data_IF_520709264525
#
_entry.id   IF_520709264525
#
_cell.length_a   1.000
_cell.length_b   1.000
_cell.length_c   1.000
_cell.angle_alpha   90.00
_cell.angle_beta   90.00
_cell.angle_gamma   90.00
#
_symmetry.space_group_name_H-M   'P 1'
#
loop_
_entity.id
_entity.type
_entity.pdbx_description
1 polymer ?
#
# COMPACT_ATOMS: atom_id res chain seq x y z
N UNK A 1 8.86 21.64 -16.18
CA UNK A 1 8.81 22.90 -14.97
C UNK A 1 8.61 22.34 -13.41
N UNK A 2 9.54 22.87 -12.65
CA UNK A 2 9.98 23.07 -11.14
C UNK A 2 9.07 23.75 -10.39
N UNK A 3 8.41 23.84 -9.12
CA UNK A 3 7.62 24.69 -8.69
C UNK A 3 6.29 23.92 -8.57
N UNK A 4 5.44 24.92 -7.79
CA UNK A 4 3.96 24.28 -7.00
C UNK A 4 3.21 24.71 -8.67
N UNK A 5 3.02 23.26 -8.66
CA UNK A 5 2.48 23.44 -10.72
C UNK A 5 0.64 22.82 -10.66
N UNK A 6 0.32 22.72 -9.34
CA UNK A 6 -1.52 22.18 -8.98
C UNK A 6 -1.65 23.40 -8.11
N UNK A 7 -2.95 23.48 -8.74
CA UNK A 7 -3.45 24.38 -7.54
C UNK A 7 -3.35 23.72 -6.01
N UNK A 8 -3.61 24.61 -5.15
CA UNK A 8 -3.21 24.22 -3.60
C UNK A 8 -1.96 23.56 -2.90
N UNK A 9 -0.94 23.63 -4.09
CA UNK A 9 0.34 23.06 -3.79
C UNK A 9 0.94 24.05 -3.42
N UNK A 10 2.08 23.49 -2.72
CA UNK A 10 3.61 23.70 -1.76
C UNK A 10 4.79 23.31 -2.72
N UNK A 11 5.63 24.05 -2.88
CA UNK A 11 6.60 23.45 -3.28
C UNK A 11 7.85 23.87 -2.67
N UNK A 12 8.86 24.03 -2.07
CA UNK A 12 10.01 24.19 -1.35
C UNK A 12 11.37 23.26 -2.10
N UNK A 13 12.44 24.26 -2.10
CA UNK A 13 13.85 23.72 -2.47
C UNK A 13 13.60 23.92 -3.64
N UNK A 14 15.48 23.26 -4.17
CA UNK A 14 16.02 23.18 -5.21
C UNK A 14 15.36 22.01 -6.18
N UNK A 15 14.60 22.42 -7.44
CA UNK A 15 13.51 21.08 -8.35
C UNK A 15 12.54 20.80 -7.44
N UNK A 16 12.25 20.95 -6.30
CA UNK A 16 10.97 20.59 -5.67
C UNK A 16 9.75 20.97 -7.15
N UNK A 17 8.99 19.46 -7.31
CA UNK A 17 7.85 19.31 -7.56
C UNK A 17 6.66 18.71 -6.91
N UNK A 18 5.42 20.34 -7.03
CA UNK A 18 4.27 19.77 -6.20
C UNK A 18 3.22 20.12 -7.82
N UNK A 19 2.21 18.18 -7.59
CA UNK A 19 1.29 18.49 -8.76
C UNK A 19 -0.36 18.82 -7.69
N UNK A 20 -1.49 18.60 -8.23
CA UNK A 20 -2.23 19.19 -7.63
C UNK A 20 -2.90 18.89 -6.13
N UNK A 21 -2.96 19.49 -5.47
CA UNK A 21 -3.00 19.99 -3.88
C UNK A 21 -1.66 19.23 -2.94
N UNK A 22 -0.79 18.90 -3.91
CA UNK A 22 0.70 17.99 -3.16
C UNK A 22 1.72 19.30 -2.54
N UNK A 23 2.32 18.56 -1.53
CA UNK A 23 3.25 19.11 -1.11
C UNK A 23 4.60 18.67 -1.10
N UNK A 24 5.75 19.48 -1.80
CA UNK A 24 7.35 19.00 -2.17
C UNK A 24 8.23 19.65 -1.36
N UNK A 25 8.80 18.96 -0.53
CA UNK A 25 9.98 19.74 0.29
C UNK A 25 10.88 19.43 0.27
N UNK A 26 12.12 19.15 -0.13
CA UNK A 26 13.65 18.88 -0.54
C UNK A 26 14.74 19.84 -0.76
N UNK A 27 15.93 19.40 -0.62
CA UNK A 27 17.18 19.98 -1.27
C UNK A 27 17.13 19.68 -2.99
N UNK A 28 16.75 18.65 -3.42
CA UNK A 28 16.62 18.35 -4.57
C UNK A 28 15.84 17.11 -4.90
N UNK A 29 15.05 17.27 -6.20
CA UNK A 29 14.10 16.34 -6.82
C UNK A 29 13.26 15.41 -5.64
N UNK A 30 12.21 16.89 -4.63
CA UNK A 30 10.92 16.49 -4.01
C UNK A 30 9.89 16.19 -5.00
N UNK A 31 9.26 15.44 -5.66
CA UNK A 31 8.39 15.09 -6.11
C UNK A 31 7.03 14.47 -5.67
N UNK A 32 5.98 15.63 -5.51
CA UNK A 32 4.43 15.11 -5.03
C UNK A 32 4.00 15.22 -6.36
N UNK A 33 4.07 14.10 -7.22
CA UNK A 33 3.67 13.76 -8.43
C UNK A 33 1.78 13.87 -8.00
N UNK A 34 1.23 12.73 -7.18
CA UNK A 34 0.19 12.29 -6.88
C UNK A 34 -0.79 13.59 -6.06
N UNK A 35 -2.28 13.49 -6.80
CA UNK A 35 -3.24 14.44 -6.00
C UNK A 35 -3.12 14.06 -4.68
N UNK A 36 -2.66 15.62 -3.92
CA UNK A 36 -2.83 15.05 -2.50
C UNK A 36 -1.94 14.48 -1.70
N UNK A 37 -0.40 13.95 -2.55
CA UNK A 37 0.59 13.72 -2.00
C UNK A 37 1.43 14.41 -1.36
N UNK A 38 2.54 13.98 -0.68
CA UNK A 38 3.68 14.30 0.24
C UNK A 38 5.01 13.90 0.18
N UNK A 39 6.06 14.97 -0.59
CA UNK A 39 6.97 14.30 -0.96
C UNK A 39 7.96 15.17 -0.30
N UNK A 40 8.81 14.69 0.92
CA UNK A 40 9.63 15.56 1.85
C UNK A 40 11.13 14.88 2.08
N UNK A 41 12.68 15.44 1.33
CA UNK A 41 13.68 15.22 1.24
C UNK A 41 14.04 15.55 0.10
N UNK A 42 15.33 14.07 -0.32
CA UNK A 42 16.44 14.10 -1.06
C UNK A 42 15.63 12.97 -2.28
N UNK A 43 15.57 13.71 -3.67
CA UNK A 43 15.54 12.32 -4.71
C UNK A 43 14.08 11.60 -4.28
N UNK A 44 13.30 12.22 -3.78
CA UNK A 44 11.92 11.34 -3.09
C UNK A 44 10.73 11.22 -3.76
N UNK A 45 9.89 10.79 -4.25
CA UNK A 45 8.96 10.61 -5.18
C UNK A 45 7.67 9.90 -4.54
N UNK A 46 6.52 11.06 -4.60
CA UNK A 46 5.27 10.36 -3.96
C UNK A 46 4.51 10.32 -5.08
N UNK A 47 4.40 9.51 -5.99
CA UNK A 47 3.48 9.10 -7.52
C UNK A 47 2.44 8.66 -7.52
N UNK A 48 1.42 8.59 -6.85
CA UNK A 48 0.18 8.55 -6.79
C UNK A 48 -0.38 9.15 -5.11
N UNK A 49 -2.04 9.34 -5.68
CA UNK A 49 -2.96 10.26 -4.98
C UNK A 49 -2.60 9.85 -3.23
N UNK A 50 -2.65 10.90 -2.47
CA UNK A 50 -2.45 10.40 -0.80
C UNK A 50 -1.27 9.91 -0.37
N UNK A 51 -0.17 9.51 -1.32
CA UNK A 51 0.88 8.72 -1.17
C UNK A 51 1.93 9.81 -0.50
N UNK A 52 2.38 9.01 0.46
CA UNK A 52 3.76 10.21 0.82
C UNK A 52 5.24 9.12 0.91
N UNK A 53 6.70 10.50 0.40
CA UNK A 53 7.80 10.00 0.47
C UNK A 53 8.44 10.59 1.27
N UNK A 54 9.10 9.94 1.97
CA UNK A 54 10.23 10.96 3.17
C UNK A 54 11.46 10.36 3.15
N UNK A 55 12.39 10.99 3.04
CA UNK A 55 13.90 10.91 3.28
C UNK A 55 14.39 11.23 2.17
N UNK A 56 15.24 10.40 2.04
CA UNK A 56 16.93 9.90 0.55
C UNK A 56 16.49 8.90 -0.07
N UNK A 57 15.95 9.05 -1.55
CA UNK A 57 15.80 8.14 -2.70
C UNK A 57 14.29 7.36 -2.20
N UNK A 58 13.43 7.92 -1.36
CA UNK A 58 12.16 6.90 -1.54
C UNK A 58 11.28 6.95 -2.57
N UNK A 59 10.57 5.98 -3.23
CA UNK A 59 9.53 6.31 -3.61
C UNK A 59 8.26 5.30 -3.69
N UNK A 60 7.45 5.95 -3.76
CA UNK A 60 6.12 5.58 -3.42
C UNK A 60 5.04 5.50 -4.59
N UNK A 61 4.49 4.57 -5.37
CA UNK A 61 4.07 3.71 -6.27
C UNK A 61 2.53 3.40 -6.34
N UNK A 62 1.83 3.45 -4.73
CA UNK A 62 1.12 3.20 -4.48
C UNK A 62 0.22 4.28 -3.94
N UNK A 63 -1.03 4.24 -4.25
CA UNK A 63 -2.03 4.90 -3.45
C UNK A 63 -2.40 4.45 -2.21
N UNK A 64 -2.17 6.02 -0.95
CA UNK A 64 -1.96 6.04 0.11
C UNK A 64 -1.09 5.35 0.86
N UNK A 65 0.31 4.97 0.22
CA UNK A 65 1.08 4.23 0.45
C UNK A 65 2.25 5.70 1.32
N UNK A 66 2.83 4.95 2.66
CA UNK A 66 3.67 6.15 3.12
C UNK A 66 4.82 4.97 2.81
N UNK A 67 6.28 5.90 2.64
CA UNK A 67 7.84 5.33 2.69
C UNK A 67 8.40 5.95 2.93
N UNK A 68 8.97 5.39 3.47
CA UNK A 68 10.40 5.96 3.87
C UNK A 68 12.05 5.16 4.09
N UNK A 69 13.14 6.05 2.93
CA UNK A 69 14.21 5.70 2.95
C UNK A 69 15.51 6.45 3.73
N UNK A 70 16.21 5.61 4.30
CA UNK A 70 17.78 6.94 4.84
C UNK A 70 18.66 6.95 4.11
N UNK A 71 18.69 5.87 3.19
CA UNK A 71 19.62 5.93 1.62
C UNK A 71 19.36 5.48 0.75
N UNK A 72 19.80 5.32 -0.58
CA UNK A 72 19.99 3.99 -1.40
C UNK A 72 20.70 3.25 -1.52
N UNK A 73 20.82 2.03 -1.83
CA UNK A 73 22.14 1.81 -2.23
C UNK A 73 23.10 1.95 -3.32
N UNK A 74 21.57 1.94 -4.55
CA UNK A 74 22.17 1.74 -5.74
C UNK A 74 21.21 3.05 -6.81
N UNK A 75 20.00 2.87 -6.59
CA UNK A 75 18.98 3.66 -7.20
C UNK A 75 18.07 3.90 -5.90
N UNK A 76 17.12 5.01 -6.64
CA UNK A 76 15.60 5.61 -6.03
C UNK A 76 14.97 4.23 -5.63
N UNK A 77 14.40 4.09 -4.40
CA UNK A 77 13.34 2.74 -4.27
C UNK A 77 13.82 1.60 -3.78
N UNK A 78 15.22 1.56 -3.68
CA UNK A 78 16.07 0.28 -3.96
C UNK A 78 15.87 -0.47 -2.59
N UNK A 79 15.82 0.60 -1.34
CA UNK A 79 15.67 0.13 0.39
C UNK A 79 15.05 0.49 0.70
N UNK A 80 13.81 0.31 1.28
CA UNK A 80 12.91 1.32 1.87
C UNK A 80 12.37 0.80 2.90
N UNK A 81 11.74 1.29 3.98
CA UNK A 81 10.41 1.12 4.40
C UNK A 81 8.72 1.24 3.99
N UNK A 82 8.33 0.52 4.06
CA UNK A 82 6.69 0.98 3.47
C UNK A 82 5.78 0.37 4.43
N UNK A 83 4.25 1.45 4.28
CA UNK A 83 3.19 1.05 5.57
C UNK A 83 1.99 1.45 4.42
N UNK A 84 1.17 0.53 4.08
CA UNK A 84 -0.31 0.90 4.21
C UNK A 84 -1.18 0.19 4.86
N UNK A 85 -2.32 1.30 4.57
CA UNK A 85 -3.67 0.73 5.32
C UNK A 85 -4.71 0.34 3.97
N UNK A 86 -5.21 -0.71 4.11
CA UNK A 86 -5.65 -1.56 3.24
C UNK A 86 -7.56 -1.61 3.68
N UNK A 87 -8.61 -1.03 3.04
CA UNK A 87 -9.61 -1.98 3.33
C UNK A 87 -10.90 -1.70 2.59
N UNK A 88 -11.99 -2.69 3.01
CA UNK A 88 -12.90 -2.94 2.05
C UNK A 88 -14.32 -3.20 3.05
N UNK A 89 -15.47 -3.45 2.47
CA UNK A 89 -16.70 -3.71 3.27
C UNK A 89 -17.07 -4.93 2.21
N UNK A 90 -17.50 -6.25 2.72
CA UNK A 90 -18.46 -7.12 2.88
C UNK A 90 -19.85 -7.33 2.84
N UNK A 91 -20.75 -7.82 2.31
CA UNK A 91 -22.01 -8.15 2.32
C UNK A 91 -23.04 -9.37 2.44
N UNK A 92 -21.57 -10.27 1.75
CA UNK A 92 -21.85 -11.57 1.20
C UNK A 92 -20.54 -12.56 1.65
N UNK A 93 -20.58 -13.47 1.55
CA UNK A 93 -19.43 -14.76 1.85
C UNK A 93 -18.43 -14.56 0.17
N UNK A 94 -18.44 -13.97 -0.44
CA UNK A 94 -17.97 -13.57 -1.73
C UNK A 94 -16.26 -13.30 -1.34
N UNK A 95 -15.15 -13.51 -1.59
CA UNK A 95 -13.93 -13.54 -1.53
C UNK A 95 -14.00 -11.86 -2.05
N UNK A 96 -13.29 -11.39 -1.64
CA UNK A 96 -13.65 -9.75 -1.85
C UNK A 96 -12.03 -9.17 -1.52
N UNK A 97 -10.88 -8.29 -2.52
CA UNK A 97 -9.68 -7.92 -2.29
C UNK A 97 -10.00 -6.76 -2.12
N UNK A 98 -9.12 -6.62 -0.75
CA UNK A 98 -8.96 -5.15 0.04
C UNK A 98 -7.78 -4.41 -0.67
N UNK A 99 -7.94 -3.00 -0.42
CA UNK A 99 -7.30 -2.22 -1.25
C UNK A 99 -7.11 -0.80 -0.25
N UNK A 100 -6.25 0.06 -1.21
CA UNK A 100 -5.49 1.40 -0.20
C UNK A 100 -6.39 2.13 -0.80
N UNK A 101 -7.22 2.24 -1.60
CA UNK A 101 -8.07 3.03 -2.16
C UNK A 101 -9.52 3.28 -1.57
N UNK A 102 -10.41 3.84 -2.17
CA UNK A 102 -11.85 3.63 -2.00
C UNK A 102 -12.15 2.27 -1.81
N UNK A 103 -13.38 1.88 -1.45
CA UNK A 103 -13.72 0.36 -1.46
C UNK A 103 -14.34 0.26 -2.48
N UNK A 104 -15.03 1.64 -3.82
CA UNK A 104 -15.65 1.58 -4.99
C UNK A 104 -14.65 1.76 -5.99
N UNK A 105 -13.18 2.03 -5.34
CA UNK A 105 -12.00 2.05 -6.96
C UNK A 105 -12.32 0.33 -7.71
N UNK A 106 -11.63 0.46 -8.67
CA UNK A 106 -11.23 -0.90 -9.35
C UNK A 106 -10.10 -1.54 -8.40
N UNK A 107 -10.07 -2.72 -8.46
CA UNK A 107 -8.75 -3.44 -8.08
C UNK A 107 -7.50 -3.36 -9.03
N UNK A 108 -6.58 -2.60 -9.07
CA UNK A 108 -5.50 -1.94 -9.85
C UNK A 108 -4.11 -2.61 -8.99
N UNK A 109 -3.43 -2.48 -9.82
CA UNK A 109 -1.66 -2.59 -9.18
C UNK A 109 -1.33 -1.06 -8.04
N UNK A 110 -1.73 0.00 -8.94
CA UNK A 110 -2.04 0.94 -7.94
C UNK A 110 -2.65 1.39 -6.45
N UNK A 111 -3.82 0.39 -6.04
CA UNK A 111 -4.52 0.20 -5.23
C UNK A 111 -4.16 -1.03 -4.30
N UNK A 112 -2.77 -1.94 -4.84
CA UNK A 112 -2.81 -2.83 -4.23
C UNK A 112 -1.13 -2.64 -3.70
N UNK A 113 -0.70 -4.01 -3.03
CA UNK A 113 0.89 -4.04 -2.35
C UNK A 113 1.80 -4.27 -3.86
N UNK A 114 1.95 -3.34 -4.64
CA UNK A 114 2.51 -3.51 -5.92
C UNK A 114 3.95 -4.09 -5.51
N UNK A 115 4.71 -4.62 -6.08
CA UNK A 115 6.29 -4.82 -6.03
C UNK A 115 7.08 -4.61 -7.70
N UNK A 116 7.84 -3.83 -7.41
CA UNK A 116 8.52 -2.93 -8.63
C UNK A 116 9.52 -4.39 -9.17
N UNK A 117 9.66 -3.78 -10.80
CA UNK A 117 10.53 -5.87 -10.74
C UNK A 117 11.41 -5.62 -10.14
N UNK A 118 12.24 -6.78 -10.47
CA UNK A 118 13.75 -7.29 -9.18
C UNK A 118 13.19 -7.07 -7.96
N UNK A 119 12.53 -7.17 -7.38
CA UNK A 119 12.15 -7.16 -5.80
C UNK A 119 11.89 -7.93 -5.01
N UNK A 120 12.20 -7.86 -3.79
CA UNK A 120 11.51 -9.01 -2.59
C UNK A 120 11.01 -7.50 -1.28
N UNK A 121 9.72 -8.04 -1.14
CA UNK A 121 9.22 -7.53 0.08
C UNK A 121 9.52 -8.42 1.08
N UNK A 122 9.35 -7.75 2.52
CA UNK A 122 8.87 -8.12 3.63
C UNK A 122 8.00 -8.12 4.22
N UNK A 123 6.55 -8.55 4.66
CA UNK A 123 5.50 -8.07 5.25
C UNK A 123 4.88 -8.42 6.49
N UNK A 124 4.65 -7.56 7.31
CA UNK A 124 3.82 -7.67 8.60
C UNK A 124 2.66 -6.81 8.68
N UNK A 125 1.59 -7.71 9.41
CA UNK A 125 0.48 -6.23 10.07
C UNK A 125 -0.59 -6.70 10.87
N UNK A 126 -1.56 -6.62 11.11
CA UNK A 126 -2.95 -6.76 11.41
C UNK A 126 -4.19 -6.18 10.77
N UNK A 127 -5.03 -7.12 11.06
CA UNK A 127 -6.25 -7.05 9.92
C UNK A 127 -7.25 -7.11 11.64
N UNK A 128 -8.18 -5.96 11.38
CA UNK A 128 -9.55 -5.46 12.55
C UNK A 128 -10.76 -5.89 11.20
N UNK A 129 -11.44 -6.55 11.68
CA UNK A 129 -13.15 -6.62 10.91
C UNK A 129 -14.25 -6.19 11.67
N UNK A 130 -15.32 -6.12 11.70
CA UNK A 130 -16.48 -5.31 12.86
C UNK A 130 -17.64 -5.45 11.97
N UNK A 131 -18.56 -6.32 12.35
CA UNK A 131 -20.04 -6.08 11.67
C UNK A 131 -20.24 -4.90 12.18
N UNK A 132 -21.72 -4.37 11.61
CA UNK A 132 -22.10 -3.19 11.81
C UNK A 132 -23.16 -3.87 12.83
N UNK A 133 -23.25 -2.25 13.77
CA UNK A 133 -23.93 -2.59 15.40
C UNK A 133 -25.34 -3.11 14.78
N UNK A 134 -26.35 -2.58 14.23
CA UNK A 134 -28.23 -2.85 13.55
C UNK A 134 -27.85 -4.97 13.65
N UNK A 135 -26.89 -5.00 12.96
CA UNK A 135 -26.57 -6.33 12.25
C UNK A 135 -26.25 -7.23 13.72
N UNK A 136 -24.99 -7.47 14.53
CA UNK A 136 -24.65 -7.87 15.75
C UNK A 136 -23.51 -7.10 16.37
N UNK A 137 -22.57 -7.84 16.98
CA UNK A 137 -21.54 -7.44 17.81
C UNK A 137 -20.41 -8.16 17.42
N UNK A 138 -20.47 -9.27 16.34
CA UNK A 138 -18.82 -9.82 15.86
C UNK A 138 -17.91 -8.89 15.35
N UNK A 139 -16.91 -9.03 16.04
CA UNK A 139 -15.33 -8.61 15.82
C UNK A 139 -14.31 -9.90 15.17
N UNK A 140 -13.57 -9.37 14.71
CA UNK A 140 -12.55 -10.50 13.96
C UNK A 140 -11.23 -9.94 13.96
N UNK A 141 -10.00 -10.35 13.94
CA UNK A 141 -8.72 -10.09 14.69
C UNK A 141 -8.08 -10.94 14.14
N UNK A 142 -6.60 -10.45 12.80
CA UNK A 142 -5.55 -11.49 12.73
C UNK A 142 -4.61 -10.58 12.47
N UNK A 143 -3.70 -11.39 12.36
CA UNK A 143 -1.88 -11.12 12.34
C UNK A 143 -1.07 -11.73 11.28
N UNK A 144 -0.68 -10.93 9.78
CA UNK A 144 -0.38 -11.69 8.94
C UNK A 144 1.10 -11.52 8.69
N UNK A 145 1.97 -12.14 8.37
CA UNK A 145 3.84 -12.08 7.93
C UNK A 145 3.67 -12.35 6.83
N UNK A 146 4.93 -12.23 5.89
CA UNK A 146 5.46 -13.06 4.83
C UNK A 146 6.41 -12.79 4.23
N UNK A 147 6.73 -13.42 3.20
CA UNK A 147 7.71 -12.69 2.21
C UNK A 147 7.16 -13.05 0.67
N UNK A 148 7.22 -11.89 0.03
CA UNK A 148 6.82 -11.57 -1.66
C UNK A 148 7.61 -11.09 -2.31
N UNK A 149 7.81 -11.76 -3.52
CA UNK A 149 8.84 -11.29 -4.55
C UNK A 149 8.52 -11.55 -6.22
N UNK A 150 9.02 -10.82 -6.95
CA UNK A 150 8.94 -10.46 -8.00
C UNK A 150 9.79 -10.28 -9.28
N UNK A 151 10.26 -10.92 -10.15
CA UNK A 151 11.28 -10.72 -11.28
C UNK A 151 10.64 -9.55 -11.88
N UNK A 152 11.23 -9.92 -13.69
CA UNK A 152 11.12 -9.32 -14.48
C UNK A 152 9.45 -8.61 -14.34
N UNK A 153 8.85 -9.50 -14.40
CA UNK A 153 7.25 -9.21 -15.07
C UNK A 153 6.40 -9.70 -13.74
N UNK A 154 5.21 -8.65 -13.58
CA UNK A 154 4.08 -9.33 -13.17
C UNK A 154 3.57 -10.82 -12.96
N UNK A 155 3.86 -11.75 -13.93
CA UNK A 155 3.84 -12.86 -14.39
C UNK A 155 4.34 -13.58 -13.49
N UNK A 156 5.52 -13.21 -12.71
CA UNK A 156 6.84 -14.08 -12.07
C UNK A 156 6.43 -13.57 -10.14
N UNK A 157 5.45 -12.56 -10.24
CA UNK A 157 5.12 -12.97 -8.48
C UNK A 157 4.84 -13.72 -7.93
N UNK A 158 5.72 -14.39 -6.56
CA UNK A 158 5.32 -15.87 -5.78
C UNK A 158 5.37 -14.74 -4.81
N UNK A 159 4.27 -15.16 -3.34
CA UNK A 159 4.36 -15.34 -2.32
C UNK A 159 5.12 -16.58 -1.78
N UNK A 160 6.75 -16.30 -1.31
CA UNK A 160 7.74 -17.56 -1.00
C UNK A 160 7.35 -18.34 0.16
N UNK A 161 6.46 -17.21 1.28
CA UNK A 161 6.08 -18.02 2.43
C UNK A 161 5.37 -16.70 3.39
N UNK A 162 4.11 -17.43 3.83
CA UNK A 162 3.17 -16.45 4.75
C UNK A 162 2.40 -17.41 5.97
N UNK A 163 2.38 -15.99 6.94
CA UNK A 163 1.31 -16.85 7.93
C UNK A 163 0.27 -16.28 8.35
N UNK A 164 -1.00 -16.58 8.67
CA UNK A 164 -1.76 -15.67 8.99
C UNK A 164 -1.73 -16.56 10.51
N UNK A 165 -2.35 -15.40 11.60
CA UNK A 165 -2.25 -16.21 12.70
C UNK A 165 -3.71 -15.24 13.19
N UNK A 166 -4.58 -16.10 13.49
CA UNK A 166 -6.15 -15.74 13.97
C UNK A 166 -5.90 -15.73 15.44
N UNK A 167 -6.23 -14.70 15.43
CA UNK A 167 -6.45 -13.66 16.98
C UNK A 167 -7.72 -14.06 17.33
N UNK A 168 -9.16 -13.59 16.88
CA UNK A 168 -10.49 -14.46 16.75
C UNK A 168 -10.84 -14.13 15.50
N UNK A 169 -11.80 -15.55 15.08
CA UNK A 169 -12.86 -15.90 14.23
C UNK A 169 -14.22 -15.81 14.33
N UNK A 170 -14.87 -14.76 14.23
CA UNK A 170 -16.10 -15.34 13.66
C UNK A 170 -16.45 -16.38 12.77
N UNK A 171 -17.39 -17.22 13.02
CA UNK A 171 -18.13 -18.42 12.02
C UNK A 171 -18.05 -17.93 10.85
N UNK A 172 -17.55 -18.27 9.70
CA UNK A 172 -17.61 -18.27 8.21
C UNK A 172 -16.65 -17.44 7.59
N UNK A 173 -16.09 -16.14 8.65
CA UNK A 173 -15.38 -15.21 8.58
C UNK A 173 -13.89 -15.58 7.85
N UNK A 174 -13.21 -14.79 6.91
CA UNK A 174 -11.85 -15.74 6.98
C UNK A 174 -10.84 -14.34 6.14
N UNK A 175 -9.39 -14.63 6.10
CA UNK A 175 -8.51 -13.76 5.12
C UNK A 175 -7.66 -14.49 4.54
N UNK A 176 -7.51 -14.66 3.45
CA UNK A 176 -6.40 -15.16 2.64
C UNK A 176 -5.11 -14.18 1.57
N UNK A 177 -4.35 -14.58 1.58
CA UNK A 177 -2.53 -13.89 1.35
C UNK A 177 -2.54 -15.06 -0.06
N UNK A 178 -2.44 -13.82 -1.09
CA UNK A 178 -1.95 -14.87 -2.41
C UNK A 178 -1.08 -13.95 -3.35
N UNK A 179 0.07 -14.23 -4.07
CA UNK A 179 0.26 -13.59 -5.00
C UNK A 179 -0.62 -12.95 -6.10
N UNK A 180 -1.29 -11.62 -6.51
CA UNK A 180 -1.28 -11.64 -8.09
C UNK A 180 -0.56 -11.47 -9.10
N UNK A 181 -0.58 -12.75 -9.72
CA UNK A 181 0.19 -12.28 -11.19
C UNK A 181 0.16 -11.58 -12.04
N UNK A 182 -1.13 -11.12 -12.37
CA UNK A 182 -1.89 -10.60 -13.28
C UNK A 182 -0.91 -8.57 -12.74
N UNK A 183 -1.33 -8.50 -11.62
CA UNK A 183 -1.40 -7.19 -11.44
C UNK A 183 0.55 -6.76 -10.62
N UNK A 184 1.03 -8.00 -10.07
CA UNK A 184 2.71 -8.14 -9.87
C UNK A 184 2.76 -7.53 -8.25
N UNK A 185 1.16 -8.21 -7.36
CA UNK A 185 1.06 -7.23 -6.42
C UNK A 185 0.86 -8.50 -4.94
N UNK A 186 1.14 -8.37 -3.39
CA UNK A 186 0.29 -8.74 -2.53
C UNK A 186 -0.88 -8.92 -2.55
N UNK A 187 -2.01 -9.58 -2.84
CA UNK A 187 -3.10 -9.91 -2.80
C UNK A 187 -3.63 -9.97 -1.66
N UNK A 188 -4.18 -9.22 -0.22
CA UNK A 188 -4.87 -9.68 0.38
C UNK A 188 -6.51 -9.73 0.26
N UNK A 189 -7.09 -10.60 0.45
CA UNK A 189 -8.65 -10.64 0.55
C UNK A 189 -9.01 -11.01 1.54
N UNK A 190 -10.33 -10.85 1.77
CA UNK A 190 -11.29 -11.24 2.77
C UNK A 190 -12.88 -11.89 2.62
N UNK A 191 -13.37 -12.68 3.12
CA UNK A 191 -14.51 -13.28 3.24
C UNK A 191 -15.51 -13.19 3.99
N UNK A 192 -16.66 -12.59 4.51
CA UNK A 192 -17.78 -12.13 5.22
C UNK A 192 -18.34 -13.26 5.23
N UNK A 193 -19.71 -13.40 5.63
CA UNK A 193 -21.12 -13.83 5.64
C UNK A 193 -22.03 -13.12 5.20
N UNK A 194 -23.14 -14.20 4.40
CA UNK A 194 -24.74 -13.87 3.79
C UNK A 194 -25.33 -12.67 4.66
N UNK A 195 -25.80 -12.02 3.80
CA UNK A 195 -26.70 -10.86 4.60
C UNK A 195 -26.11 -10.23 5.97
N UNK A 196 -24.62 -9.86 6.37
CA UNK A 196 -23.94 -9.18 6.95
C UNK A 196 -23.13 -8.43 6.30
N UNK A 197 -23.04 -6.95 6.81
CA UNK A 197 -22.27 -5.98 6.32
C UNK A 197 -20.90 -5.91 7.69
N UNK A 198 -19.82 -6.21 7.10
CA UNK A 198 -18.80 -6.11 7.98
C UNK A 198 -17.48 -5.35 7.16
N UNK A 199 -16.86 -4.36 7.97
CA UNK A 199 -16.24 -3.59 7.76
C UNK A 199 -14.61 -4.08 7.86
N UNK A 200 -13.86 -4.36 6.94
CA UNK A 200 -11.83 -4.42 7.11
C UNK A 200 -10.94 -3.53 6.70
N UNK A 201 -10.28 -3.52 7.52
CA UNK A 201 -9.17 -2.61 7.93
C UNK A 201 -7.92 -3.30 8.01
N UNK A 202 -6.80 -3.43 7.32
CA UNK A 202 -5.31 -4.03 7.06
C UNK A 202 -4.91 -2.85 6.99
N UNK A 203 -3.76 -2.60 8.31
CA UNK A 203 -2.58 -2.11 8.37
C UNK A 203 -0.99 -3.28 8.38
N UNK A 204 -0.46 -2.89 7.25
CA UNK A 204 0.32 -3.76 6.21
C UNK A 204 1.99 -2.87 6.22
N UNK A 205 2.94 -3.28 6.83
CA UNK A 205 4.68 -2.81 7.36
C UNK A 205 5.12 -3.21 6.01
N UNK A 206 6.07 -3.02 5.62
CA UNK A 206 6.60 -3.55 4.36
C UNK A 206 8.59 -3.04 4.72
N UNK A 207 9.42 -4.17 4.34
CA UNK A 207 10.75 -4.15 4.49
C UNK A 207 11.35 -4.34 2.79
N UNK A 208 11.45 -3.38 1.91
CA UNK A 208 11.41 -3.25 0.48
C UNK A 208 12.88 -3.16 -0.03
N UNK A 209 13.12 -3.94 -0.35
CA UNK A 209 14.46 -4.18 -1.47
C UNK A 209 14.13 -4.54 -3.46
N UNK A 210 14.98 -3.26 -3.50
CA UNK A 210 15.28 -3.67 -5.32
C UNK A 210 16.28 -3.97 -5.66
N UNK A 211 16.62 -4.87 -6.83
CA UNK A 211 17.76 -5.45 -7.42
C UNK A 211 17.58 -4.79 -8.44
N UNK A 212 18.29 -3.86 -9.17
CA UNK A 212 17.64 -3.51 -10.48
C UNK A 212 19.13 -3.52 -11.70
#
# INVERSE_FOLDING_TARGET
TYGATGTTSIAMGQFAKAGSSGTAIGSAFAYANGSQSVAIGRNVYANHQSSMALGYGSISDVQGKFVYAGYTNASNGDSQFGLCTLRISTTDATETTMRTASPTSGVIATTQMTLPNNSAHTFSGTIVAREKASEGTDVGAWEVKGIIRREATAGTTVLVNSVINELNVPTGWAVSLTADTTLGCLKLAVTGVASTNIRWVATIQTSEVTYA
#
